data_IF_858266890497
#
_entry.id   IF_858266890497
#
_cell.length_a   1.000
_cell.length_b   1.000
_cell.length_c   1.000
_cell.angle_alpha   90.00
_cell.angle_beta   90.00
_cell.angle_gamma   90.00
#
_symmetry.space_group_name_H-M   'P 1'
#
loop_
_entity.id
_entity.type
_entity.pdbx_description
1 polymer ?
#
# COMPACT_ATOMS: atom_id res chain seq x y z
N UNK A 1 15.22 23.56 40.85
CA UNK A 1 13.54 24.63 41.02
C UNK A 1 13.45 24.59 39.48
N UNK A 2 12.88 23.40 39.17
CA UNK A 2 12.21 23.73 37.75
C UNK A 2 11.35 24.87 37.42
N UNK A 3 11.15 25.63 36.31
CA UNK A 3 10.95 27.01 35.99
C UNK A 3 9.07 26.28 35.99
N UNK A 4 8.52 27.31 36.32
CA UNK A 4 6.87 27.19 36.45
C UNK A 4 6.71 26.92 34.52
N UNK A 5 7.12 27.18 33.79
CA UNK A 5 7.31 26.89 31.92
C UNK A 5 7.50 26.00 31.88
N UNK A 6 8.59 25.38 32.54
CA UNK A 6 8.98 23.76 32.40
C UNK A 6 7.83 22.88 32.42
N UNK A 7 7.02 22.76 33.56
CA UNK A 7 5.73 22.22 34.00
C UNK A 7 4.87 22.43 32.99
N UNK A 8 4.89 23.95 32.57
CA UNK A 8 3.45 23.97 32.02
C UNK A 8 3.31 23.39 30.81
N UNK A 9 5.20 23.73 29.94
CA UNK A 9 5.06 23.14 28.31
C UNK A 9 5.32 21.63 28.52
N UNK A 10 5.69 20.76 29.81
CA UNK A 10 5.41 19.35 30.00
C UNK A 10 4.21 18.88 29.99
N UNK A 11 3.44 19.69 30.97
CA UNK A 11 1.76 19.02 30.69
C UNK A 11 0.78 19.38 29.64
N UNK A 12 1.30 20.97 28.92
CA UNK A 12 0.59 20.76 27.41
C UNK A 12 0.92 19.71 26.12
N UNK A 13 2.20 19.69 26.08
CA UNK A 13 2.88 18.59 25.47
C UNK A 13 2.53 17.09 25.85
N UNK A 14 2.46 16.55 26.41
CA UNK A 14 1.91 15.23 27.33
C UNK A 14 0.50 15.26 27.04
N UNK A 15 -0.55 16.52 27.09
CA UNK A 15 -1.78 16.35 26.75
C UNK A 15 -2.07 16.13 25.19
N UNK A 16 -1.10 16.84 24.72
CA UNK A 16 -0.94 17.41 23.16
C UNK A 16 -0.59 16.16 22.71
N UNK A 17 0.48 14.91 23.02
CA UNK A 17 0.63 13.59 22.83
C UNK A 17 -0.30 12.74 23.20
N UNK A 18 -1.10 12.39 24.27
CA UNK A 18 -1.88 11.91 24.54
C UNK A 18 -3.11 12.19 23.27
N UNK A 19 -3.73 13.16 23.07
CA UNK A 19 -4.43 13.52 22.35
C UNK A 19 -4.36 12.92 20.93
N UNK A 20 -3.15 13.14 20.21
CA UNK A 20 -2.80 12.48 19.56
C UNK A 20 -2.33 10.70 18.99
N UNK A 21 -2.05 11.03 19.43
CA UNK A 21 -1.80 8.98 19.85
C UNK A 21 -3.81 8.22 19.85
N UNK A 22 -4.40 9.20 21.11
CA UNK A 22 -5.72 8.54 20.70
C UNK A 22 -6.01 8.46 18.83
N UNK A 23 -6.34 10.10 18.63
CA UNK A 23 -6.27 9.83 17.39
C UNK A 23 -5.67 9.16 16.16
N UNK A 24 -4.37 8.94 16.09
CA UNK A 24 -3.64 8.08 15.61
C UNK A 24 -4.55 6.48 15.92
N UNK A 25 -4.79 6.09 16.66
CA UNK A 25 -5.07 4.87 17.09
C UNK A 25 -6.46 4.63 16.63
N UNK A 26 -7.55 5.71 16.40
CA UNK A 26 -8.73 5.47 16.25
C UNK A 26 -9.42 6.06 14.58
N UNK A 27 -8.53 6.37 13.83
CA UNK A 27 -8.52 6.79 12.70
C UNK A 27 -7.40 5.95 11.93
N UNK A 28 -6.40 5.98 12.14
CA UNK A 28 -4.99 5.39 11.44
C UNK A 28 -5.40 4.00 10.51
N UNK A 29 -6.31 3.20 11.19
CA UNK A 29 -6.42 1.99 10.28
C UNK A 29 -7.30 2.43 9.31
N UNK A 30 -8.18 3.48 9.55
CA UNK A 30 -9.31 3.45 8.40
C UNK A 30 -8.71 4.35 7.23
N UNK A 31 -7.44 5.34 7.52
CA UNK A 31 -6.97 6.45 6.68
C UNK A 31 -6.11 5.42 5.93
N UNK A 32 -5.09 4.14 6.83
CA UNK A 32 -4.38 3.17 6.28
C UNK A 32 -4.96 2.81 5.03
N UNK A 33 -6.55 2.10 5.18
CA UNK A 33 -7.15 0.82 4.26
C UNK A 33 -7.29 2.03 3.18
N UNK A 34 -8.22 3.18 3.60
CA UNK A 34 -9.20 3.86 2.62
C UNK A 34 -7.67 4.52 1.36
N UNK A 35 -5.85 5.07 2.40
CA UNK A 35 -5.03 5.29 1.21
C UNK A 35 -5.03 3.98 0.36
N UNK A 36 -4.49 2.79 0.83
CA UNK A 36 -4.16 1.90 0.42
C UNK A 36 -5.41 1.24 -1.13
N UNK A 37 -6.74 1.51 -0.31
CA UNK A 37 -7.76 1.73 -1.48
C UNK A 37 -7.56 2.14 -3.24
N UNK A 38 -7.34 3.70 -2.71
CA UNK A 38 -6.87 4.78 -3.08
C UNK A 38 -6.09 4.18 -4.09
N UNK A 39 -4.96 4.24 -3.82
CA UNK A 39 -3.59 3.97 -4.48
C UNK A 39 -4.21 2.90 -5.22
N UNK A 40 -4.60 1.85 -5.08
CA UNK A 40 -4.93 0.36 -5.84
C UNK A 40 -6.03 1.13 -7.16
N UNK A 41 -7.50 1.62 -6.70
CA UNK A 41 -7.93 2.02 -7.63
C UNK A 41 -7.92 2.67 -8.56
N UNK A 42 -6.57 4.04 -8.36
CA UNK A 42 -6.17 4.87 -9.29
C UNK A 42 -4.98 4.33 -10.01
N UNK A 43 -4.29 2.90 -9.94
CA UNK A 43 -3.73 2.61 -10.40
C UNK A 43 -4.10 1.51 -10.92
N UNK A 44 -4.89 1.01 -11.23
CA UNK A 44 -6.31 -0.21 -11.99
C UNK A 44 -7.10 0.69 -13.02
N UNK A 45 -7.55 2.10 -12.51
CA UNK A 45 -8.45 3.05 -13.46
C UNK A 45 -7.40 3.17 -14.65
N UNK A 46 -5.98 4.17 -14.42
CA UNK A 46 -5.01 4.59 -15.36
C UNK A 46 -4.92 3.35 -16.12
N UNK A 47 -4.56 2.21 -16.01
CA UNK A 47 -4.26 1.10 -16.88
C UNK A 47 -5.46 0.65 -17.61
N UNK A 48 -6.95 1.30 -17.85
CA UNK A 48 -7.96 0.97 -19.00
C UNK A 48 -7.14 2.13 -19.83
N UNK A 49 -6.68 3.37 -19.67
CA UNK A 49 -5.81 4.30 -20.72
C UNK A 49 -4.71 3.88 -21.25
N UNK A 50 -5.01 4.03 -22.82
CA UNK A 50 -3.13 3.60 -23.29
C UNK A 50 -2.28 4.85 -22.87
N UNK A 51 -1.17 4.07 -22.55
CA UNK A 51 -0.17 5.57 -22.45
C UNK A 51 -0.26 6.26 -21.33
N UNK A 52 -1.19 6.18 -20.35
CA UNK A 52 -1.13 6.52 -18.62
C UNK A 52 -0.23 5.96 -18.16
N UNK A 53 0.12 4.43 -17.79
CA UNK A 53 0.22 3.92 -16.63
C UNK A 53 1.78 3.47 -17.21
N UNK A 54 2.50 3.79 -15.86
CA UNK A 54 4.58 3.57 -16.25
C UNK A 54 4.16 2.31 -15.93
N UNK A 55 3.24 1.45 -15.55
CA UNK A 55 3.61 0.08 -15.58
C UNK A 55 3.23 -0.65 -16.87
N UNK A 56 2.83 -0.47 -17.91
CA UNK A 56 2.57 -1.00 -19.29
C UNK A 56 3.38 -1.60 -20.12
N UNK A 57 4.91 -0.69 -19.73
CA UNK A 57 5.77 -1.58 -20.73
C UNK A 57 6.45 -2.15 -19.85
N UNK A 58 6.32 -2.02 -18.48
CA UNK A 58 6.85 -3.11 -17.26
C UNK A 58 6.35 -4.38 -17.75
N UNK A 59 4.90 -4.33 -17.90
CA UNK A 59 3.90 -5.86 -18.11
C UNK A 59 4.37 -6.17 -19.64
N UNK A 60 4.70 -5.50 -20.50
CA UNK A 60 4.61 -5.78 -21.87
C UNK A 60 6.08 -6.58 -22.17
N UNK A 61 7.06 -5.97 -21.38
CA UNK A 61 8.32 -6.72 -21.20
C UNK A 61 8.41 -7.81 -20.27
N UNK A 62 7.58 -8.10 -19.34
CA UNK A 62 7.86 -9.28 -18.70
C UNK A 62 7.10 -10.56 -19.13
N UNK A 63 5.72 -10.25 -19.83
CA UNK A 63 5.20 -10.87 -19.76
C UNK A 63 5.00 -11.52 -21.36
N UNK A 64 5.89 -12.28 -21.49
CA UNK A 64 6.03 -13.18 -22.83
C UNK A 64 4.97 -14.19 -23.06
N UNK A 65 5.11 -14.68 -21.93
CA UNK A 65 3.82 -16.20 -22.11
C UNK A 65 2.36 -15.81 -22.15
N UNK A 66 1.82 -14.34 -22.18
CA UNK A 66 0.38 -14.26 -22.44
C UNK A 66 0.67 -12.58 -23.04
N UNK A 67 -0.23 -12.47 -23.92
CA UNK A 67 -0.80 -11.54 -24.90
C UNK A 67 -0.98 -10.39 -23.87
N UNK A 68 -0.15 -9.51 -23.96
CA UNK A 68 -0.37 -8.32 -22.97
C UNK A 68 -1.81 -7.91 -23.16
N UNK A 69 -2.40 -7.54 -24.58
CA UNK A 69 -3.71 -6.85 -24.91
C UNK A 69 -4.94 -7.73 -24.00
N UNK A 70 -4.52 -9.03 -23.45
CA UNK A 70 -5.47 -9.62 -22.77
C UNK A 70 -5.01 -9.55 -21.32
N UNK A 71 -3.65 -9.14 -20.74
CA UNK A 71 -3.34 -9.56 -19.39
C UNK A 71 -3.64 -8.36 -18.71
N UNK A 72 -3.42 -7.10 -19.47
CA UNK A 72 -3.61 -5.48 -18.74
C UNK A 72 -4.78 -5.27 -18.52
N UNK A 73 -5.99 -5.07 -19.24
CA UNK A 73 -7.49 -5.07 -18.63
C UNK A 73 -7.61 -6.12 -17.22
N UNK A 74 -7.42 -7.27 -17.36
CA UNK A 74 -7.54 -8.00 -16.23
C UNK A 74 -6.48 -7.73 -15.05
N UNK A 75 -5.70 -7.00 -15.24
CA UNK A 75 -4.74 -6.65 -13.83
C UNK A 75 -5.59 -5.46 -13.64
N UNK A 76 -5.95 -4.81 -15.00
CA UNK A 76 -6.52 -3.22 -14.47
C UNK A 76 -8.17 -3.49 -13.57
N UNK A 77 -8.67 -4.71 -13.99
CA UNK A 77 -9.97 -4.66 -13.69
C UNK A 77 -9.83 -5.13 -12.06
N UNK A 78 -8.58 -6.01 -12.27
CA UNK A 78 -8.09 -6.90 -10.31
C UNK A 78 -7.96 -5.63 -9.22
N UNK A 79 -7.31 -4.40 -10.05
CA UNK A 79 -6.46 -3.96 -9.15
C UNK A 79 -7.40 -2.36 -8.52
N UNK A 80 -8.76 -2.71 -9.68
CA UNK A 80 -9.22 -1.56 -9.47
C UNK A 80 -10.53 -2.25 -8.53
N UNK A 81 -10.79 -3.66 -8.25
CA UNK A 81 -11.68 -4.45 -7.30
C UNK A 81 -11.15 -4.28 -5.82
N UNK A 82 -9.70 -4.76 -6.17
CA UNK A 82 -8.92 -4.50 -4.93
C UNK A 82 -9.17 -2.78 -4.39
N UNK A 83 -9.11 -2.15 -4.91
CA UNK A 83 -9.51 -0.36 -4.63
C UNK A 83 -11.00 0.05 -3.98
N UNK A 84 -11.70 -0.61 -5.19
CA UNK A 84 -13.16 -0.24 -4.11
C UNK A 84 -13.93 -0.84 -3.24
N UNK A 85 -12.89 -2.43 -3.03
CA UNK A 85 -13.26 -3.22 -1.53
C UNK A 85 -12.57 -2.67 -0.67
N UNK A 86 -11.03 -2.06 -0.64
CA UNK A 86 -10.68 -1.54 0.83
C UNK A 86 -11.30 -0.19 0.68
N UNK A 87 -11.50 0.31 -0.20
CA UNK A 87 -12.53 1.99 -0.26
C UNK A 87 -13.91 1.77 0.97
N UNK A 88 -14.61 1.06 0.09
CA UNK A 88 -15.87 0.53 0.67
C UNK A 88 -15.89 -0.20 1.98
N UNK A 89 -14.81 -0.59 2.41
CA UNK A 89 -15.00 -1.69 3.30
C UNK A 89 -15.62 -2.56 3.67
N UNK A 90 -16.17 -3.10 2.22
CA UNK A 90 -17.31 -4.62 1.87
C UNK A 90 -15.89 -5.58 1.50
N UNK A 91 -16.45 -6.74 2.30
CA UNK A 91 -15.88 -7.95 1.84
C UNK A 91 -14.53 -8.18 1.93
N UNK A 92 -13.51 -6.74 2.99
CA UNK A 92 -12.11 -7.18 3.32
C UNK A 92 -11.75 -8.44 3.36
N UNK A 93 -11.88 -9.25 3.58
CA UNK A 93 -11.29 -10.91 3.68
C UNK A 93 -10.96 -10.94 2.17
N UNK A 94 -11.60 -11.41 1.82
CA UNK A 94 -11.73 -11.18 -0.31
C UNK A 94 -10.83 -10.63 -0.64
N UNK A 95 -11.11 -9.25 -0.60
CA UNK A 95 -10.28 -8.06 -1.16
C UNK A 95 -8.86 -8.47 -0.39
N UNK A 96 -8.36 -8.50 0.43
CA UNK A 96 -6.94 -9.09 0.61
C UNK A 96 -6.48 -10.06 0.50
N UNK A 97 -7.10 -11.06 0.08
CA UNK A 97 -7.11 -12.41 -0.36
C UNK A 97 -6.11 -12.03 -2.10
N UNK A 98 -7.11 -10.72 -2.64
CA UNK A 98 -6.65 -10.62 -4.10
C UNK A 98 -5.69 -9.96 -4.10
N UNK A 99 -5.36 -8.72 -3.01
CA UNK A 99 -4.15 -8.33 -3.13
C UNK A 99 -3.03 -9.04 -2.70
N UNK A 100 -2.99 -9.83 -1.47
CA UNK A 100 -1.77 -10.82 -1.64
C UNK A 100 -1.74 -11.83 -2.41
N UNK A 101 -2.44 -12.17 -3.56
CA UNK A 101 -2.53 -12.95 -4.38
C UNK A 101 -1.36 -12.05 -6.12
N UNK A 102 -1.82 -10.94 -6.14
CA UNK A 102 -1.29 -10.37 -6.92
C UNK A 102 0.39 -9.91 -6.48
N UNK A 103 0.65 -10.03 -5.71
CA UNK A 103 1.73 -9.86 -4.85
C UNK A 103 2.95 -9.93 -5.69
N UNK A 104 3.01 -11.54 -6.00
CA UNK A 104 4.17 -12.03 -6.38
C UNK A 104 4.24 -11.96 -7.69
N UNK A 105 3.50 -11.59 -8.47
CA UNK A 105 2.99 -11.20 -9.67
C UNK A 105 4.08 -10.17 -9.69
N UNK A 106 3.49 -8.76 -9.23
CA UNK A 106 4.37 -7.52 -9.39
C UNK A 106 6.10 -7.87 -8.12
N UNK A 107 6.60 -8.73 -7.91
CA UNK A 107 7.53 -8.96 -7.96
C UNK A 107 8.83 -9.66 -9.00
N UNK A 108 7.79 -10.28 -9.78
CA UNK A 108 8.06 -11.57 -10.87
C UNK A 108 9.38 -10.19 -11.46
N UNK A 109 9.19 -9.11 -11.88
CA UNK A 109 10.54 -8.70 -12.63
C UNK A 109 11.35 -8.11 -11.78
N UNK A 110 11.79 -8.22 -10.79
CA UNK A 110 12.75 -7.97 -10.23
C UNK A 110 14.18 -9.20 -10.38
N UNK A 111 13.86 -10.47 -10.36
CA UNK A 111 14.36 -11.68 -11.77
C UNK A 111 14.28 -11.90 -13.03
N UNK A 112 13.14 -11.69 -13.32
CA UNK A 112 12.95 -11.78 -15.12
C UNK A 112 13.19 -10.81 -15.75
N UNK A 113 13.42 -9.70 -15.34
CA UNK A 113 13.60 -8.12 -16.00
C UNK A 113 14.69 -7.51 -15.20
N UNK A 114 15.86 -8.24 -14.99
CA UNK A 114 16.75 -6.95 -14.16
C UNK A 114 17.32 -6.15 -14.99
N UNK A 115 17.48 -6.23 -15.70
CA UNK A 115 17.87 -4.76 -16.65
C UNK A 115 16.94 -3.17 -16.58
N UNK A 116 15.84 -3.79 -16.48
CA UNK A 116 14.83 -2.85 -16.33
C UNK A 116 14.64 -2.10 -14.61
N UNK A 117 14.98 -3.35 -14.17
CA UNK A 117 14.84 -2.60 -12.34
C UNK A 117 16.14 -2.30 -11.65
N UNK A 118 16.91 -2.95 -12.16
CA UNK A 118 18.37 -3.18 -11.12
C UNK A 118 19.42 -1.88 -12.28
N UNK A 119 19.77 -0.68 -11.68
CA UNK A 119 20.61 0.25 -12.37
C UNK A 119 22.08 -0.36 -12.07
N UNK A 120 21.85 -0.88 -10.53
CA UNK A 120 23.44 -1.68 -10.53
C UNK A 120 23.26 -2.57 -9.32
N UNK A 121 23.24 -4.15 -10.00
CA UNK A 121 22.65 -5.10 -8.98
C UNK A 121 23.75 -5.96 -7.69
N UNK A 122 23.31 -5.52 -6.39
CA UNK A 122 21.51 -5.96 -5.78
C UNK A 122 21.10 -4.01 -5.69
N UNK A 123 21.57 -3.12 -5.42
CA UNK A 123 21.55 -2.27 -4.34
C UNK A 123 21.19 -0.92 -5.26
N UNK A 124 21.37 -0.55 -6.39
CA UNK A 124 20.63 0.41 -7.66
C UNK A 124 20.11 0.50 -8.08
N UNK A 125 18.36 1.24 -7.37
CA UNK A 125 17.32 0.35 -8.63
C UNK A 125 17.03 1.37 -9.32
N UNK A 126 16.05 1.32 -10.88
CA UNK A 126 15.50 2.01 -11.15
C UNK A 126 14.18 2.42 -10.55
N UNK A 127 13.68 3.57 -11.59
CA UNK A 127 12.47 4.01 -10.90
C UNK A 127 11.26 2.74 -10.74
N UNK A 128 11.18 1.77 -11.54
CA UNK A 128 9.94 0.46 -11.78
C UNK A 128 10.92 -0.17 -10.29
N UNK A 129 11.87 -0.58 -10.09
CA UNK A 129 12.18 -1.62 -9.12
C UNK A 129 12.03 -0.32 -7.49
N UNK A 130 12.23 0.81 -7.37
CA UNK A 130 11.77 1.45 -6.67
C UNK A 130 10.38 1.18 -5.96
N UNK A 131 8.94 1.35 -7.24
CA UNK A 131 7.75 1.17 -7.11
C UNK A 131 7.52 -0.48 -6.18
N UNK A 132 8.39 -1.56 -7.04
CA UNK A 132 7.92 -2.68 -6.94
C UNK A 132 8.60 -2.83 -5.42
N UNK A 133 9.50 -2.59 -4.73
CA UNK A 133 10.03 -2.22 -3.66
C UNK A 133 9.09 -1.89 -2.58
N UNK A 134 8.97 -0.47 -2.70
CA UNK A 134 7.64 -0.30 -2.01
C UNK A 134 6.27 -1.26 -1.83
N UNK A 135 6.11 -1.63 -2.47
CA UNK A 135 5.38 -2.77 -2.20
C UNK A 135 5.12 -3.43 -1.35
N UNK A 136 5.68 -3.51 -0.21
CA UNK A 136 6.69 -3.69 0.55
C UNK A 136 5.68 -3.26 2.23
N UNK A 137 5.65 -1.88 1.82
CA UNK A 137 4.86 -0.87 2.62
C UNK A 137 3.12 -1.66 2.84
N UNK A 138 2.94 -1.78 0.81
CA UNK A 138 1.24 -2.30 0.84
C UNK A 138 1.06 -3.41 1.46
N UNK A 139 1.94 -4.60 1.60
CA UNK A 139 1.51 -6.17 2.15
C UNK A 139 1.82 -5.58 3.74
N UNK A 140 3.11 -4.27 4.21
CA UNK A 140 2.32 -4.31 5.69
C UNK A 140 1.51 -4.05 6.02
N UNK A 141 0.76 -2.88 4.95
CA UNK A 141 -0.52 -1.91 5.30
C UNK A 141 -1.47 -2.82 5.02
N UNK A 142 -1.52 -4.37 4.56
CA UNK A 142 -2.42 -5.14 3.94
C UNK A 142 -2.42 -6.39 5.17
N UNK A 143 -1.75 -6.54 5.67
CA UNK A 143 -1.64 -7.50 7.13
C UNK A 143 -2.40 -6.31 8.35
N UNK A 144 -1.92 -5.07 8.47
CA UNK A 144 -2.48 -4.48 9.74
C UNK A 144 -3.99 -3.97 9.55
N UNK A 145 -4.37 -3.49 8.74
CA UNK A 145 -5.81 -3.62 8.11
C UNK A 145 -6.72 -5.20 8.07
N UNK A 146 -5.92 -6.77 7.93
CA UNK A 146 -5.89 -7.70 7.57
C UNK A 146 -6.17 -8.03 9.33
N UNK A 147 -5.46 -7.68 10.15
CA UNK A 147 -5.40 -8.15 11.74
C UNK A 147 -6.50 -7.33 12.15
N UNK A 148 -7.17 -6.58 12.02
CA UNK A 148 -8.47 -5.70 12.63
C UNK A 148 -9.59 -5.71 11.98
N UNK A 149 -9.94 -7.16 11.02
CA UNK A 149 -11.00 -7.53 10.18
C UNK A 149 -12.12 -7.80 11.57
N UNK A 150 -11.58 -8.25 12.38
CA UNK A 150 -12.26 -9.07 13.49
C UNK A 150 -12.18 -8.36 14.92
N UNK A 151 -12.47 -6.78 14.37
CA UNK A 151 -12.68 -5.58 15.56
C UNK A 151 -11.68 -5.07 16.57
N UNK A 152 -10.17 -6.05 15.86
CA UNK A 152 -8.89 -5.32 16.71
C UNK A 152 -8.87 -3.81 16.33
N UNK A 153 -8.62 -3.40 17.67
CA UNK A 153 -8.01 -1.71 17.89
C UNK A 153 -6.55 -2.06 18.14
N UNK A 154 -6.18 0.06 17.70
CA UNK A 154 -5.20 0.12 18.33
C UNK A 154 -4.97 0.46 19.75
N UNK A 155 -4.83 0.06 20.77
CA UNK A 155 -4.57 1.25 21.99
C UNK A 155 -3.77 1.32 22.42
N UNK A 156 -3.91 2.84 22.33
CA UNK A 156 -2.93 3.62 22.83
C UNK A 156 -2.02 3.74 24.38
N UNK A 157 -2.67 3.03 25.05
CA UNK A 157 -2.29 3.34 26.34
C UNK A 157 -1.58 1.53 26.67
N UNK A 158 -0.42 1.26 27.55
CA UNK A 158 0.17 -0.01 27.76
C UNK A 158 -1.01 -0.65 28.70
N UNK A 159 -0.92 -1.56 28.19
CA UNK A 159 -1.51 -2.81 28.80
C UNK A 159 -1.55 -3.61 30.25
#
# INVERSE_FOLDING_TARGET
>A
MQSIEERFVEKYLSRFDLWLTHWMAERGITILRVGLGIVFFWFGILKFFPGLSPAENLVRNTVYFIDPDLFIPVLATWETLIGIGLISGKFIRLTLLLLFLQMPGTALPLVLLPEVVWTVFPYGLTLEGQYIIKNLVLIGAGLVVGGTVRGGRIHPEPS
#
